data_IF_213886137908
#
_entry.id   IF_213886137908
#
_cell.length_a   1.000
_cell.length_b   1.000
_cell.length_c   1.000
_cell.angle_alpha   90.00
_cell.angle_beta   90.00
_cell.angle_gamma   90.00
#
_symmetry.space_group_name_H-M   'P 1'
#
loop_
_entity.id
_entity.type
_entity.pdbx_description
1 polymer ?
#
# COMPACT_ATOMS: atom_id res chain seq x y z
N UNK A 1 -12.36 29.87 -67.32
CA UNK A 1 -11.64 28.67 -67.50
C UNK A 1 -11.01 28.42 -66.10
N UNK A 2 -11.14 29.17 -65.09
CA UNK A 2 -10.65 28.73 -64.48
C UNK A 2 -11.20 28.18 -63.15
N UNK A 3 -12.14 28.26 -63.03
CA UNK A 3 -12.66 27.30 -61.05
C UNK A 3 -12.71 25.91 -61.84
N UNK A 4 -12.98 25.23 -62.84
CA UNK A 4 -13.14 24.09 -63.15
C UNK A 4 -11.11 23.16 -62.89
N UNK A 5 -10.33 24.14 -63.39
CA UNK A 5 -9.38 23.75 -62.96
C UNK A 5 -8.65 23.64 -61.73
N UNK A 6 -9.30 24.24 -60.90
CA UNK A 6 -9.25 24.50 -59.14
C UNK A 6 -9.47 23.31 -58.74
N UNK A 7 -10.58 22.86 -59.08
CA UNK A 7 -11.42 21.56 -58.67
C UNK A 7 -10.72 20.18 -58.96
N UNK A 8 -10.28 20.66 -60.25
CA UNK A 8 -9.33 19.37 -60.89
C UNK A 8 -8.15 19.24 -59.72
N UNK A 9 -7.40 19.86 -59.30
CA UNK A 9 -6.21 19.97 -58.33
C UNK A 9 -6.36 19.75 -57.25
N UNK A 10 -7.72 19.94 -56.52
CA UNK A 10 -8.23 19.96 -55.53
C UNK A 10 -8.80 18.13 -54.88
N UNK A 11 -9.04 17.69 -56.32
CA UNK A 11 -9.62 16.50 -56.30
C UNK A 11 -8.35 15.72 -56.73
N UNK A 12 -7.15 15.97 -57.56
CA UNK A 12 -5.45 15.20 -57.07
C UNK A 12 -5.00 15.55 -56.27
N UNK A 13 -5.22 16.35 -55.54
CA UNK A 13 -4.69 17.14 -54.25
C UNK A 13 -5.09 15.48 -53.14
N UNK A 14 -6.46 15.27 -53.34
CA UNK A 14 -7.17 14.79 -52.32
C UNK A 14 -6.70 13.18 -52.79
N UNK A 15 -6.99 13.27 -53.74
CA UNK A 15 -6.26 11.23 -54.65
C UNK A 15 -5.01 11.13 -53.73
N UNK A 16 -4.06 12.20 -53.90
CA UNK A 16 -2.84 11.77 -53.06
C UNK A 16 -2.58 11.53 -52.17
N UNK A 17 -3.69 12.41 -51.19
CA UNK A 17 -3.58 12.10 -50.23
C UNK A 17 -4.09 10.72 -49.27
N UNK A 18 -4.81 10.35 -50.27
CA UNK A 18 -5.80 9.26 -49.81
C UNK A 18 -4.67 8.27 -50.47
N UNK A 19 -3.70 7.80 -51.67
CA UNK A 19 -2.75 7.44 -51.71
C UNK A 19 -1.25 7.14 -50.65
N UNK A 20 -1.31 8.19 -50.29
CA UNK A 20 -0.22 8.23 -48.42
C UNK A 20 -0.64 7.95 -47.91
N UNK A 21 -1.98 8.03 -47.42
CA UNK A 21 -2.43 7.37 -46.31
C UNK A 21 -2.17 5.74 -46.55
N UNK A 22 -3.08 5.03 -47.41
CA UNK A 22 -2.98 3.86 -48.00
C UNK A 22 -2.05 3.31 -48.19
N UNK A 23 -0.78 3.93 -48.24
CA UNK A 23 0.70 3.42 -48.55
C UNK A 23 1.48 3.54 -47.40
N UNK A 24 0.66 4.35 -46.19
CA UNK A 24 1.83 4.38 -44.82
C UNK A 24 2.20 3.06 -44.42
N UNK A 25 3.49 2.66 -44.11
CA UNK A 25 3.75 1.71 -43.53
C UNK A 25 2.74 1.78 -41.99
N UNK A 26 1.60 0.53 -42.36
CA UNK A 26 1.49 -0.31 -41.31
C UNK A 26 2.47 -0.71 -40.57
N UNK A 27 3.57 -0.20 -39.82
CA UNK A 27 4.44 -0.59 -38.74
C UNK A 27 3.32 -0.67 -37.36
N UNK A 28 2.85 -1.89 -37.42
CA UNK A 28 2.06 -2.53 -35.96
C UNK A 28 3.76 -2.57 -34.99
N UNK A 29 3.72 -1.30 -33.79
CA UNK A 29 4.76 -1.63 -33.17
C UNK A 29 4.61 -3.11 -32.69
N UNK A 30 5.64 -4.20 -32.81
CA UNK A 30 5.39 -5.41 -32.01
C UNK A 30 5.51 -5.10 -30.43
N UNK A 31 4.16 -4.40 -29.98
CA UNK A 31 3.68 -4.58 -28.37
C UNK A 31 3.51 -6.19 -28.38
N UNK A 32 4.16 -7.08 -27.85
CA UNK A 32 3.49 -7.99 -27.03
C UNK A 32 2.93 -7.35 -26.24
N UNK A 33 1.34 -7.91 -26.24
CA UNK A 33 0.30 -6.94 -25.70
C UNK A 33 0.51 -7.48 -23.96
N UNK A 34 0.62 -7.12 -23.24
CA UNK A 34 1.10 -7.48 -21.79
C UNK A 34 -0.36 -7.64 -21.56
N UNK A 35 -0.68 -8.92 -20.48
CA UNK A 35 -2.09 -9.11 -19.66
C UNK A 35 -1.77 -8.54 -18.89
N UNK A 36 -2.85 -7.45 -18.67
CA UNK A 36 -3.53 -6.73 -17.16
C UNK A 36 -3.60 -7.74 -16.42
N UNK A 37 -3.22 -8.20 -15.22
CA UNK A 37 -3.99 -9.17 -14.01
C UNK A 37 -3.26 -8.20 -12.85
N UNK A 38 -5.34 -8.40 -12.18
CA UNK A 38 -5.32 -8.14 -10.62
C UNK A 38 -4.54 -8.58 -9.77
N UNK A 39 -3.16 -8.42 -8.94
CA UNK A 39 -3.00 -9.41 -7.59
C UNK A 39 -4.29 -8.90 -6.72
N UNK A 40 -4.33 -10.05 -6.18
CA UNK A 40 -5.13 -10.44 -4.83
C UNK A 40 -4.13 -11.01 -3.81
N UNK A 41 -3.93 -10.48 -2.85
CA UNK A 41 -3.31 -11.27 -1.50
C UNK A 41 -3.42 -10.25 -0.46
N UNK A 42 -5.10 -11.08 -0.19
CA UNK A 42 -5.91 -10.62 0.90
C UNK A 42 -5.86 -12.64 1.76
N UNK A 43 -4.76 -12.12 3.01
CA UNK A 43 -4.34 -13.00 3.55
C UNK A 43 -5.67 -12.82 5.44
N UNK A 44 -6.72 -13.89 4.91
CA UNK A 44 -7.44 -13.79 6.30
C UNK A 44 -6.91 -13.95 7.53
N UNK A 45 -5.52 -13.96 7.84
CA UNK A 45 -5.02 -14.63 9.54
C UNK A 45 -4.61 -13.23 10.62
N UNK A 46 -4.99 -13.10 11.64
CA UNK A 46 -4.91 -12.00 12.31
C UNK A 46 -3.36 -11.95 13.18
N UNK A 47 -2.83 -13.41 12.88
CA UNK A 47 -1.51 -13.99 13.42
C UNK A 47 -0.32 -14.09 12.62
N UNK A 48 -0.22 -13.79 11.26
CA UNK A 48 0.85 -13.54 10.52
C UNK A 48 1.12 -12.56 10.25
N UNK A 49 2.65 -11.88 11.01
CA UNK A 49 3.64 -11.68 10.93
C UNK A 49 3.46 -10.02 10.95
N UNK A 50 3.61 -9.55 12.42
CA UNK A 50 4.17 -8.52 12.40
C UNK A 50 5.98 -8.26 11.18
N UNK A 51 5.72 -7.58 10.27
CA UNK A 51 6.67 -6.78 10.08
C UNK A 51 7.38 -6.40 8.51
N UNK A 52 7.16 -7.42 7.73
CA UNK A 52 7.72 -7.31 6.13
C UNK A 52 6.89 -7.80 4.85
N UNK A 53 5.99 -8.49 5.02
CA UNK A 53 5.81 -9.25 3.69
C UNK A 53 4.52 -8.85 2.97
N UNK A 54 4.24 -7.81 2.26
CA UNK A 54 2.75 -7.92 1.54
C UNK A 54 2.11 -6.37 2.32
N UNK A 55 2.66 -5.21 2.13
CA UNK A 55 1.72 -3.86 2.61
C UNK A 55 1.39 -4.36 0.84
N UNK A 56 0.12 -4.38 0.88
CA UNK A 56 -0.64 -4.27 -0.74
C UNK A 56 -0.38 -3.20 -1.44
N UNK A 57 -0.08 -3.32 -2.51
CA UNK A 57 -0.30 -2.59 -3.43
C UNK A 57 -1.31 -1.43 -3.84
N UNK A 58 -1.46 -0.24 -3.21
CA UNK A 58 -2.35 0.71 -3.33
C UNK A 58 -2.59 1.06 -4.73
N UNK A 59 -3.64 0.88 -5.60
CA UNK A 59 -4.13 1.07 -7.08
C UNK A 59 -3.88 2.39 -6.91
N UNK A 60 -2.83 3.00 -8.24
CA UNK A 60 -3.01 4.43 -8.30
C UNK A 60 -4.03 5.03 -8.76
N UNK A 61 -4.84 4.19 -9.62
CA UNK A 61 -6.18 5.00 -9.93
C UNK A 61 -6.99 4.33 -9.45
N UNK A 62 -8.19 5.37 -9.20
CA UNK A 62 -9.51 5.12 -7.94
C UNK A 62 -10.79 4.11 -9.11
N UNK A 63 -10.51 4.01 -9.68
CA UNK A 63 -11.51 3.41 -10.65
C UNK A 63 -10.80 1.38 -10.23
N UNK A 64 -9.75 1.28 -10.31
CA UNK A 64 -9.40 0.02 -10.20
C UNK A 64 -9.31 -0.71 -8.44
N UNK A 65 -8.89 0.77 -8.15
CA UNK A 65 -9.22 0.71 -6.54
C UNK A 65 -10.90 -0.09 -6.25
N UNK A 66 -11.89 0.70 -6.67
CA UNK A 66 -12.96 0.29 -6.80
C UNK A 66 -13.39 -0.87 -6.90
N UNK A 67 -12.87 -1.62 -8.20
CA UNK A 67 -12.76 -3.21 -8.77
C UNK A 67 -12.24 -3.84 -7.63
N UNK A 68 -10.75 -4.05 -7.43
CA UNK A 68 -10.28 -3.93 -6.13
C UNK A 68 -11.03 -4.50 -5.05
N UNK A 69 -11.76 -2.91 -4.54
CA UNK A 69 -12.18 -2.99 -2.98
C UNK A 69 -14.13 -3.81 -3.14
N UNK A 70 -14.49 -3.83 -4.05
CA UNK A 70 -15.69 -4.87 -4.33
C UNK A 70 -15.25 -6.36 -4.64
N UNK A 71 -13.68 -6.38 -4.84
CA UNK A 71 -13.43 -8.01 -4.95
C UNK A 71 -13.19 -8.32 -3.68
N UNK A 72 -12.48 -7.38 -3.04
CA UNK A 72 -12.40 -7.83 -1.34
C UNK A 72 -13.48 -7.78 -0.37
N UNK A 73 -14.11 -7.17 -1.07
CA UNK A 73 -16.03 -6.83 -0.49
C UNK A 73 -16.69 -8.61 -0.82
N UNK A 74 -16.69 -9.17 -1.87
CA UNK A 74 -17.20 -10.17 -1.68
C UNK A 74 -16.13 -11.72 -1.30
N UNK A 75 -15.04 -11.46 -1.66
CA UNK A 75 -14.26 -12.50 -0.80
C UNK A 75 -14.18 -12.44 0.82
N UNK A 76 -14.34 -11.19 1.41
CA UNK A 76 -14.55 -11.38 2.68
C UNK A 76 -16.12 -11.38 2.86
N UNK A 77 -17.38 -11.33 2.39
CA UNK A 77 -18.41 -11.51 2.71
C UNK A 77 -18.55 -13.33 3.09
N UNK A 78 -17.96 -13.99 1.62
CA UNK A 78 -17.97 -15.65 1.19
C UNK A 78 -16.83 -15.93 2.52
N UNK A 79 -15.99 -15.70 3.35
CA UNK A 79 -15.31 -15.77 3.81
C UNK A 79 -15.64 -16.28 5.52
N UNK A 80 -16.70 -14.67 5.63
CA UNK A 80 -17.56 -14.67 7.02
C UNK A 80 -18.72 -14.98 6.73
N UNK A 81 -19.04 -15.66 6.00
CA UNK A 81 -20.04 -16.22 5.77
C UNK A 81 -20.04 -17.89 6.28
N UNK A 82 -18.90 -18.14 5.45
CA UNK A 82 -18.06 -20.39 5.97
C UNK A 82 -17.82 -19.92 7.14
N UNK A 83 -17.42 -19.16 8.25
CA UNK A 83 -17.07 -19.10 9.28
C UNK A 83 -18.24 -19.04 10.31
N UNK A 84 -18.81 -18.12 9.93
CA UNK A 84 -19.98 -17.50 11.05
C UNK A 84 -20.39 -18.80 10.84
N UNK A 85 -21.13 -19.27 9.63
CA UNK A 85 -22.77 -20.09 9.42
C UNK A 85 -21.92 -21.45 8.76
N UNK A 86 -21.11 -22.28 9.96
CA UNK A 86 -21.31 -24.00 9.87
C UNK A 86 -22.22 -24.79 10.15
N UNK A 87 -23.02 -24.33 10.60
CA UNK A 87 -24.27 -25.25 10.78
C UNK A 87 -25.17 -25.44 9.35
N UNK A 88 -24.71 -24.40 8.34
CA UNK A 88 -26.10 -24.26 7.08
C UNK A 88 -24.91 -24.95 6.23
N UNK A 89 -23.74 -25.60 6.43
CA UNK A 89 -23.22 -26.51 5.14
C UNK A 89 -23.98 -27.53 4.70
N UNK A 90 -24.55 -28.20 5.26
CA UNK A 90 -25.41 -29.35 5.34
C UNK A 90 -27.06 -29.25 4.56
N UNK A 91 -27.11 -28.29 4.55
CA UNK A 91 -28.41 -28.35 3.32
C UNK A 91 -28.29 -28.51 1.78
N UNK A 92 -29.37 -29.30 1.68
CA UNK A 92 -29.48 -29.63 0.09
C UNK A 92 -29.01 -28.54 -1.23
N UNK A 93 -28.46 -28.67 -1.98
CA UNK A 93 -28.66 -27.46 -3.13
C UNK A 93 -29.58 -27.04 -3.64
N UNK A 94 -30.58 -25.99 -3.23
CA UNK A 94 -31.88 -25.44 -4.16
C UNK A 94 -31.61 -24.14 -3.62
N UNK A 95 -30.99 -23.26 -3.61
CA UNK A 95 -31.00 -21.67 -3.62
C UNK A 95 -29.73 -21.39 -4.76
N UNK A 96 -29.57 -20.84 -6.16
CA UNK A 96 -28.15 -20.29 -6.73
C UNK A 96 -27.87 -19.71 -5.79
N UNK A 97 -26.32 -20.00 -5.38
CA UNK A 97 -25.52 -18.86 -4.39
C UNK A 97 -25.43 -17.67 -5.99
N UNK A 98 -25.59 -16.35 -5.30
CA UNK A 98 -25.00 -15.62 -5.94
C UNK A 98 -24.43 -15.76 -7.57
N UNK A 99 -24.69 -15.89 -8.68
CA UNK A 99 -23.48 -15.67 -9.70
C UNK A 99 -22.04 -15.25 -9.30
N UNK A 100 -20.80 -16.38 -8.76
CA UNK A 100 -19.81 -15.40 -8.87
C UNK A 100 -18.95 -15.52 -9.81
N UNK A 101 -19.40 -15.39 -11.27
CA UNK A 101 -18.93 -15.64 -12.76
C UNK A 101 -18.75 -13.45 -12.86
N UNK A 102 -18.80 -12.92 -12.16
CA UNK A 102 -18.21 -11.73 -12.15
C UNK A 102 -17.13 -11.14 -11.99
N UNK A 103 -16.25 -12.14 -11.41
CA UNK A 103 -15.04 -11.58 -11.14
C UNK A 103 -14.32 -12.08 -12.42
N UNK A 104 -14.76 -13.04 -13.33
CA UNK A 104 -13.58 -13.26 -14.67
C UNK A 104 -14.23 -11.61 -15.29
N UNK A 105 -15.31 -11.13 -15.46
CA UNK A 105 -15.06 -9.48 -15.78
C UNK A 105 -14.73 -8.76 -15.26
N UNK A 106 -14.04 -8.30 -14.10
CA UNK A 106 -12.62 -7.27 -13.71
C UNK A 106 -11.48 -7.38 -14.28
N UNK A 107 -10.86 -8.58 -14.79
CA UNK A 107 -9.38 -9.11 -15.91
C UNK A 107 -10.00 -8.69 -16.88
N UNK A 108 -11.30 -9.28 -17.76
CA UNK A 108 -11.59 -9.11 -18.73
C UNK A 108 -12.21 -7.44 -19.04
N UNK A 109 -12.44 -6.34 -18.26
CA UNK A 109 -12.68 -5.10 -18.32
C UNK A 109 -10.96 -4.71 -18.28
N UNK A 110 -10.06 -4.80 -17.51
CA UNK A 110 -9.42 -4.40 -17.55
C UNK A 110 -8.20 -4.69 -19.00
N UNK A 111 -8.59 -6.04 -19.69
CA UNK A 111 -7.89 -6.43 -20.74
C UNK A 111 -8.90 -5.80 -22.24
N UNK A 112 -9.93 -5.60 -21.92
CA UNK A 112 -10.44 -4.87 -23.24
C UNK A 112 -10.00 -3.65 -23.60
N UNK A 113 -9.06 -3.00 -24.50
CA UNK A 113 -9.09 -2.41 -24.84
C UNK A 113 -9.95 -0.97 -25.43
N UNK A 114 -11.05 -1.46 -25.73
CA UNK A 114 -12.55 -0.72 -26.15
C UNK A 114 -12.81 0.29 -24.73
N UNK A 115 -12.98 -0.66 -23.71
CA UNK A 115 -13.65 -0.41 -22.15
C UNK A 115 -12.53 0.13 -21.36
N UNK A 116 -11.31 -0.36 -21.54
CA UNK A 116 -10.39 0.39 -20.45
C UNK A 116 -8.87 0.44 -21.31
N UNK A 117 -8.67 2.08 -21.82
CA UNK A 117 -7.45 2.68 -22.27
C UNK A 117 -6.63 3.44 -21.12
N UNK A 118 -5.68 2.75 -20.69
CA UNK A 118 -4.79 3.33 -19.95
C UNK A 118 -4.32 4.29 -20.44
N UNK A 119 -3.57 4.89 -21.24
CA UNK A 119 -3.53 6.37 -21.44
C UNK A 119 -4.66 7.28 -21.63
N UNK A 120 -5.75 6.66 -22.13
CA UNK A 120 -6.57 7.68 -21.54
C UNK A 120 -7.27 7.95 -20.02
N UNK A 121 -7.23 7.08 -19.38
CA UNK A 121 -6.94 7.11 -17.99
C UNK A 121 -6.10 7.85 -17.44
N UNK A 122 -4.68 8.13 -17.80
CA UNK A 122 -3.70 8.84 -17.27
C UNK A 122 -4.49 10.56 -17.74
N UNK A 123 -4.71 10.31 -18.95
CA UNK A 123 -4.91 11.93 -19.35
C UNK A 123 -6.34 12.48 -18.47
N UNK A 124 -7.34 11.62 -17.91
CA UNK A 124 -8.31 12.24 -17.15
C UNK A 124 -7.95 12.40 -15.99
N UNK A 125 -6.74 11.67 -15.12
CA UNK A 125 -6.08 11.61 -13.65
C UNK A 125 -5.34 12.25 -13.79
N UNK A 126 -4.66 13.01 -14.79
CA UNK A 126 -3.19 14.18 -14.94
C UNK A 126 -3.98 15.86 -14.14
N UNK A 127 -5.15 16.03 -14.42
CA UNK A 127 -5.70 17.18 -13.67
C UNK A 127 -6.38 17.16 -12.80
N UNK A 128 -5.93 15.49 -12.34
CA UNK A 128 -6.69 15.91 -10.97
C UNK A 128 -5.39 15.77 -9.70
N UNK A 129 -4.35 15.20 -10.42
CA UNK A 129 -3.50 15.14 -9.54
C UNK A 129 -2.39 16.57 -9.69
N UNK A 130 -2.38 17.36 -10.83
CA UNK A 130 -1.88 18.63 -10.69
C UNK A 130 -2.42 19.70 -10.49
N UNK A 131 -2.64 20.11 -9.33
CA UNK A 131 -3.46 20.89 -8.46
C UNK A 131 -2.62 21.77 -7.58
N UNK A 132 -1.30 21.43 -7.02
CA UNK A 132 -0.82 22.89 -6.39
C UNK A 132 0.49 22.98 -6.68
N UNK A 133 0.69 24.01 -7.45
CA UNK A 133 -0.21 24.80 -8.47
C UNK A 133 -0.36 23.90 -9.57
N UNK A 134 -1.45 24.40 -10.36
CA UNK A 134 -2.18 24.14 -11.89
C UNK A 134 -0.98 24.25 -12.92
N UNK A 135 -0.08 23.85 -13.19
CA UNK A 135 1.14 24.22 -14.58
C UNK A 135 1.62 23.58 -14.87
N UNK A 136 0.40 22.64 -15.27
CA UNK A 136 0.99 21.07 -16.21
C UNK A 136 2.04 20.64 -15.95
N UNK A 137 2.35 20.29 -15.09
CA UNK A 137 3.73 19.50 -14.22
C UNK A 137 2.97 18.60 -12.97
N UNK A 138 3.42 17.11 -12.97
CA UNK A 138 3.02 16.43 -11.44
C UNK A 138 4.05 16.44 -10.92
N UNK A 139 4.51 17.09 -9.65
CA UNK A 139 5.71 17.36 -8.76
C UNK A 139 5.52 15.94 -7.60
N UNK A 140 6.75 15.40 -7.22
CA UNK A 140 6.88 14.48 -6.08
C UNK A 140 5.47 15.22 -5.37
N UNK A 141 5.65 15.96 -4.34
CA UNK A 141 4.19 16.54 -3.56
C UNK A 141 3.11 16.43 -3.97
N UNK A 142 2.58 16.70 -4.81
CA UNK A 142 1.33 15.96 -5.64
C UNK A 142 0.96 14.86 -5.95
N UNK A 143 1.93 13.80 -6.66
CA UNK A 143 1.95 12.45 -6.57
C UNK A 143 2.35 11.50 -5.26
N UNK A 144 2.58 12.36 -4.16
CA UNK A 144 2.80 11.92 -2.93
C UNK A 144 1.14 11.99 -2.28
N UNK A 145 0.74 13.29 -2.60
CA UNK A 145 -1.08 13.32 -1.50
C UNK A 145 -2.20 12.88 -2.45
N UNK A 146 -1.38 12.52 -3.86
CA UNK A 146 -2.15 11.51 -4.37
C UNK A 146 -2.48 10.44 -4.14
N UNK A 147 -1.28 9.63 -4.02
CA UNK A 147 -1.48 8.16 -3.68
C UNK A 147 -1.94 7.61 -2.40
N UNK A 148 -1.10 9.07 -1.15
CA UNK A 148 -1.89 9.27 -0.10
C UNK A 148 -3.33 9.09 0.38
N UNK A 149 -4.17 9.41 -0.25
CA UNK A 149 -5.54 9.76 -0.50
C UNK A 149 -5.86 8.83 -0.57
N UNK A 150 -5.39 7.63 -1.84
CA UNK A 150 -6.11 6.21 -2.31
C UNK A 150 -5.64 5.17 -1.34
N UNK A 151 -4.15 5.37 -0.58
CA UNK A 151 -3.86 4.57 0.35
C UNK A 151 -5.32 5.03 1.61
N UNK A 152 -5.44 5.64 2.20
CA UNK A 152 -6.00 6.21 3.18
C UNK A 152 -7.60 5.70 3.06
N UNK A 153 -7.98 5.97 1.72
CA UNK A 153 -9.14 5.10 0.88
C UNK A 153 -9.44 3.61 1.29
N UNK A 154 -8.22 2.93 1.21
CA UNK A 154 -7.80 1.53 0.85
C UNK A 154 -8.34 1.40 2.61
N UNK A 155 -7.27 2.09 3.74
CA UNK A 155 -6.87 1.63 4.71
C UNK A 155 -8.49 1.88 5.58
N UNK A 156 -9.41 3.11 5.49
CA UNK A 156 -10.56 3.20 6.04
C UNK A 156 -11.57 2.35 5.12
N UNK A 157 -11.26 1.41 4.37
CA UNK A 157 -12.67 0.61 4.08
C UNK A 157 -12.34 -0.54 4.58
N UNK A 158 -11.01 -1.00 4.87
CA UNK A 158 -10.69 -2.50 5.79
C UNK A 158 -10.98 -2.20 7.17
N UNK A 159 -10.65 -0.75 7.34
CA UNK A 159 -11.38 -0.34 9.13
C UNK A 159 -12.60 -0.44 8.98
N UNK A 160 -13.53 0.03 8.47
CA UNK A 160 -14.74 -0.16 8.68
C UNK A 160 -15.16 -1.63 8.25
N UNK A 161 -14.48 -2.58 7.58
CA UNK A 161 -15.13 -4.06 7.48
C UNK A 161 -14.78 -4.63 8.97
N UNK A 162 -13.65 -4.29 9.49
CA UNK A 162 -13.25 -4.32 11.17
C UNK A 162 -13.73 -3.99 12.12
N UNK A 163 -14.83 -3.09 11.97
CA UNK A 163 -15.50 -2.61 12.87
C UNK A 163 -16.73 -3.35 12.91
N UNK A 164 -17.37 -3.53 11.37
CA UNK A 164 -18.30 -4.37 11.37
C UNK A 164 -18.56 -5.75 11.78
N UNK A 165 -17.21 -6.38 12.17
CA UNK A 165 -17.11 -7.60 12.91
C UNK A 165 -17.17 -7.39 14.66
N UNK A 166 -16.54 -6.15 14.58
CA UNK A 166 -16.43 -6.01 16.57
C UNK A 166 -17.41 -5.05 16.76
N UNK A 167 -18.26 -4.02 16.13
CA UNK A 167 -19.49 -3.92 16.36
C UNK A 167 -21.01 -4.68 16.49
N UNK A 168 -20.92 -5.07 17.60
CA UNK A 168 -21.87 -6.04 17.88
C UNK A 168 -23.73 -5.46 18.30
N UNK A 169 -23.37 -4.85 18.92
CA UNK A 169 -24.50 -3.94 19.18
C UNK A 169 -25.08 -3.08 18.11
N UNK A 170 -23.96 -2.13 16.74
CA UNK A 170 -24.18 -2.31 15.68
C UNK A 170 -24.87 -0.69 16.31
N UNK A 171 -24.06 0.19 17.31
CA UNK A 171 -24.45 1.72 17.54
C UNK A 171 -23.00 2.20 16.69
N UNK A 172 -22.03 1.40 16.01
CA UNK A 172 -21.49 2.53 15.04
C UNK A 172 -20.22 3.07 15.53
N UNK A 173 -19.72 2.25 17.16
CA UNK A 173 -18.22 2.67 17.89
C UNK A 173 -17.86 1.22 18.14
N UNK A 174 -16.98 0.87 18.95
CA UNK A 174 -16.24 -0.28 19.24
C UNK A 174 -15.98 -0.19 20.91
N UNK A 175 -16.17 -0.62 21.90
CA UNK A 175 -16.36 -0.41 23.16
C UNK A 175 -14.81 -1.23 23.08
N UNK A 176 -14.23 -1.45 24.33
CA UNK A 176 -13.36 -2.13 24.70
C UNK A 176 -13.87 -3.70 25.29
N UNK A 177 -15.12 -4.36 25.32
CA UNK A 177 -15.72 -4.96 25.68
C UNK A 177 -16.04 -5.82 24.27
N UNK A 178 -16.40 -5.63 23.31
CA UNK A 178 -15.96 -5.61 21.75
C UNK A 178 -15.69 -5.97 21.05
N UNK A 179 -14.09 -5.59 21.47
CA UNK A 179 -12.73 -5.56 21.05
C UNK A 179 -12.10 -6.89 21.79
N UNK A 180 -13.40 -8.21 21.45
CA UNK A 180 -12.14 -9.38 21.57
C UNK A 180 -10.76 -9.26 21.86
N UNK A 181 -10.28 -10.06 22.84
CA UNK A 181 -8.72 -10.66 22.57
C UNK A 181 -8.76 -11.83 21.18
N UNK A 182 -7.74 -11.93 20.68
CA UNK A 182 -7.46 -12.93 19.80
C UNK A 182 -7.88 -14.40 20.03
N UNK A 183 -8.50 -15.28 19.07
CA UNK A 183 -8.88 -16.39 19.54
C UNK A 183 -7.78 -17.53 20.34
N UNK A 184 -6.43 -17.06 19.53
CA UNK A 184 -5.32 -17.41 20.02
C UNK A 184 -5.22 -17.28 21.70
N UNK A 185 -5.47 -16.05 21.56
CA UNK A 185 -5.18 -14.96 23.28
C UNK A 185 -6.32 -16.15 24.29
N UNK A 186 -7.37 -16.38 23.45
CA UNK A 186 -8.97 -17.05 24.07
C UNK A 186 -8.54 -18.52 24.44
N UNK A 187 -8.19 -19.10 23.81
CA UNK A 187 -7.61 -20.83 23.85
C UNK A 187 -6.55 -20.97 24.43
N UNK A 188 -5.53 -20.24 25.45
CA UNK A 188 -4.07 -20.65 25.83
C UNK A 188 -3.93 -20.63 27.12
N UNK A 189 -5.04 -21.69 28.10
CA UNK A 189 -5.20 -21.52 29.33
C UNK A 189 -4.18 -22.34 30.26
N UNK A 190 -2.85 -22.54 29.72
CA UNK A 190 -2.23 -23.11 30.24
C UNK A 190 -0.55 -23.24 30.67
N UNK A 191 0.05 -21.94 29.19
CA UNK A 191 1.47 -22.13 29.11
C UNK A 191 1.71 -20.93 29.20
N UNK A 192 2.57 -20.65 30.38
CA UNK A 192 3.72 -19.50 30.27
C UNK A 192 4.69 -19.46 29.70
N UNK A 193 5.27 -19.31 27.87
CA UNK A 193 6.70 -18.45 27.70
C UNK A 193 6.25 -18.56 26.02
N UNK A 194 5.41 -18.73 25.29
CA UNK A 194 5.27 -18.53 23.91
C UNK A 194 5.13 -16.90 23.48
N UNK A 195 6.36 -16.45 22.17
CA UNK A 195 6.55 -15.28 22.34
C UNK A 195 5.24 -14.73 21.27
N UNK A 196 4.96 -13.74 21.76
CA UNK A 196 3.47 -13.24 21.21
C UNK A 196 2.59 -12.79 22.25
N UNK A 197 2.53 -13.59 23.81
CA UNK A 197 1.25 -13.15 24.23
C UNK A 197 1.64 -12.22 25.15
N UNK A 198 2.82 -11.23 25.22
CA UNK A 198 3.22 -10.36 26.11
C UNK A 198 2.93 -8.65 24.66
N UNK A 199 2.11 -9.06 24.00
CA UNK A 199 1.62 -7.35 22.49
C UNK A 199 0.29 -7.10 23.82
N UNK A 200 1.43 -6.09 23.75
CA UNK A 200 0.42 -4.80 24.41
C UNK A 200 -1.24 -4.40 23.34
N UNK A 201 -1.57 -4.80 22.10
CA UNK A 201 -2.01 -4.26 20.88
C UNK A 201 -3.50 -4.96 21.29
N UNK A 202 -3.85 -5.69 22.33
CA UNK A 202 -5.43 -5.93 22.41
C UNK A 202 -5.41 -5.57 23.84
N UNK A 203 -4.70 -4.82 24.55
CA UNK A 203 -4.59 -4.60 26.14
C UNK A 203 -5.39 -3.29 26.37
N UNK A 204 -6.22 -2.78 27.39
CA UNK A 204 -6.66 -1.62 27.92
C UNK A 204 -5.72 -0.73 27.59
N UNK A 205 -4.51 -0.36 27.85
CA UNK A 205 -3.71 0.53 27.53
C UNK A 205 -3.51 1.07 26.18
N UNK A 206 -3.80 0.40 25.25
CA UNK A 206 -3.79 0.84 23.85
C UNK A 206 -5.08 1.37 23.47
N UNK A 207 -5.81 0.58 23.93
CA UNK A 207 -7.29 1.23 23.64
C UNK A 207 -7.50 2.62 24.51
N UNK A 208 -7.41 2.86 25.31
CA UNK A 208 -7.33 4.30 25.92
C UNK A 208 -6.03 5.01 25.77
N UNK A 209 -4.67 4.85 24.85
CA UNK A 209 -4.06 5.40 24.38
C UNK A 209 -4.76 6.06 22.89
N UNK A 210 -5.84 4.89 22.49
CA UNK A 210 -6.52 5.89 20.98
C UNK A 210 -7.35 6.34 21.52
N UNK A 211 -8.79 5.90 22.20
CA UNK A 211 -9.57 7.11 22.46
C UNK A 211 -9.71 8.21 23.16
N UNK A 212 -9.75 9.27 22.01
CA UNK A 212 -8.75 10.65 21.89
C UNK A 212 -9.75 11.59 23.12
N UNK A 213 -10.91 11.41 23.01
CA UNK A 213 -11.81 11.81 23.73
C UNK A 213 -12.44 11.33 25.23
N UNK A 214 -11.39 10.88 25.70
CA UNK A 214 -11.88 9.88 26.76
C UNK A 214 -13.53 9.14 27.02
N UNK A 215 -14.68 8.87 25.81
CA UNK A 215 -15.67 8.56 26.63
C UNK A 215 -15.45 7.09 26.37
N UNK A 216 -14.63 6.32 26.47
CA UNK A 216 -14.60 4.68 26.33
C UNK A 216 -15.03 3.98 24.99
N UNK A 217 -15.33 4.82 23.83
CA UNK A 217 -16.01 4.21 22.69
C UNK A 217 -14.80 4.48 22.08
N UNK A 218 -14.41 3.90 21.12
CA UNK A 218 -14.06 3.90 19.30
C UNK A 218 -14.18 4.60 18.43
N UNK A 219 -14.79 5.75 18.21
CA UNK A 219 -15.25 5.94 16.63
C UNK A 219 -14.33 5.38 15.57
N UNK A 220 -14.90 5.72 14.13
CA UNK A 220 -14.45 5.50 13.00
C UNK A 220 -12.76 5.80 12.68
N UNK A 221 -12.60 6.91 13.19
CA UNK A 221 -11.19 7.82 13.27
C UNK A 221 -10.07 7.12 14.18
N UNK A 222 -11.12 6.81 15.66
CA UNK A 222 -9.63 6.46 16.14
C UNK A 222 -9.78 5.11 16.35
N UNK A 223 -10.57 4.45 16.12
CA UNK A 223 -10.39 2.70 15.53
C UNK A 223 -9.54 2.67 14.40
N UNK A 224 -10.06 3.59 13.38
CA UNK A 224 -8.48 3.49 12.35
C UNK A 224 -7.62 3.82 12.92
N UNK A 225 -7.13 5.16 13.29
CA UNK A 225 -6.20 5.12 14.16
C UNK A 225 -5.11 3.51 15.06
N UNK A 226 -6.15 2.91 15.88
CA UNK A 226 -6.37 2.14 16.46
C UNK A 226 -5.14 0.37 16.03
N UNK A 227 -5.85 0.49 14.51
CA UNK A 227 -5.85 -0.34 13.48
C UNK A 227 -4.33 0.40 13.43
N UNK A 228 -3.76 1.47 13.08
CA UNK A 228 -3.01 2.03 11.69
C UNK A 228 -2.13 3.36 12.93
N UNK A 229 -1.86 2.91 13.96
CA UNK A 229 -0.86 3.90 15.10
C UNK A 229 0.13 4.57 14.12
N UNK A 230 0.72 4.50 13.24
CA UNK A 230 2.06 4.82 12.57
C UNK A 230 1.22 6.10 12.04
N UNK A 231 -0.17 6.14 11.29
CA UNK A 231 -0.66 7.02 10.76
C UNK A 231 -1.55 7.88 11.06
N UNK A 232 -1.38 7.80 12.76
CA UNK A 232 -2.22 8.74 13.61
C UNK A 232 -1.40 9.90 14.03
N UNK A 233 -2.23 10.66 14.28
CA UNK A 233 -1.39 12.12 14.68
C UNK A 233 -1.98 12.56 16.28
N UNK A 234 -1.72 11.83 17.03
CA UNK A 234 -2.30 11.27 18.39
C UNK A 234 -1.19 11.30 19.18
N UNK A 235 -0.42 12.22 20.01
CA UNK A 235 0.33 12.09 20.83
C UNK A 235 1.02 10.91 21.71
N UNK A 236 -0.41 10.56 22.53
CA UNK A 236 -0.90 9.79 23.62
C UNK A 236 -0.57 7.98 22.35
N UNK A 237 -1.31 7.67 21.56
CA UNK A 237 -0.69 7.04 20.25
C UNK A 237 0.35 6.57 20.15
N UNK A 238 1.00 7.35 19.68
CA UNK A 238 2.42 7.45 19.22
C UNK A 238 3.84 7.30 20.60
N UNK A 239 3.61 7.63 21.59
CA UNK A 239 4.05 7.40 22.92
C UNK A 239 3.86 6.09 23.39
N UNK A 240 2.26 5.48 23.52
CA UNK A 240 2.05 4.53 23.37
C UNK A 240 2.88 3.03 22.70
N UNK A 241 3.14 3.65 21.22
CA UNK A 241 3.90 3.03 20.48
C UNK A 241 5.05 2.64 20.10
N UNK A 242 6.06 3.86 20.80
CA UNK A 242 7.75 4.03 21.36
C UNK A 242 7.70 3.21 22.92
N UNK A 243 6.37 2.90 23.57
CA UNK A 243 6.21 2.12 24.91
C UNK A 243 6.30 0.79 24.46
N UNK A 244 6.01 0.39 23.46
CA UNK A 244 5.67 -1.32 22.70
C UNK A 244 6.76 -1.31 22.57
N UNK A 245 7.97 -0.31 21.41
CA UNK A 245 9.11 -0.91 20.95
C UNK A 245 10.23 -0.91 21.87
N UNK A 246 10.32 -0.29 23.08
CA UNK A 246 10.97 -0.17 24.57
C UNK A 246 10.79 -1.86 25.14
N UNK A 247 9.64 -1.86 25.12
CA UNK A 247 8.64 -3.24 25.83
C UNK A 247 9.36 -4.49 25.26
N UNK A 248 9.20 -4.97 24.11
CA UNK A 248 9.69 -5.83 23.27
C UNK A 248 10.95 -6.05 23.03
N UNK A 249 11.95 -5.12 23.22
CA UNK A 249 13.85 -4.77 23.23
C UNK A 249 14.13 -4.64 24.32
N UNK A 250 13.36 -4.34 25.45
CA UNK A 250 13.73 -3.79 26.90
C UNK A 250 14.39 -5.61 27.48
N UNK A 251 15.33 -6.25 27.58
CA UNK A 251 15.55 -7.63 28.05
C UNK A 251 15.81 -8.25 29.37
N UNK A 252 16.57 -6.56 29.86
CA UNK A 252 16.63 -6.24 31.40
C UNK A 252 15.61 -6.01 31.98
N UNK A 253 14.86 -5.59 31.49
CA UNK A 253 13.05 -4.76 32.22
C UNK A 253 12.83 -3.41 33.18
N UNK A 254 14.34 -2.71 32.93
CA UNK A 254 14.89 -1.57 33.18
C UNK A 254 13.51 -0.24 32.70
N UNK A 255 12.70 -0.54 31.62
CA UNK A 255 12.08 0.10 30.89
C UNK A 255 12.62 1.18 30.23
N UNK A 256 13.27 1.09 29.40
CA UNK A 256 14.76 1.51 28.52
C UNK A 256 15.04 0.92 28.04
N UNK A 257 15.69 1.26 26.98
CA UNK A 257 16.70 0.52 26.38
C UNK A 257 18.60 1.20 26.68
N UNK A 258 19.13 -0.06 26.74
CA UNK A 258 20.12 0.01 27.06
C UNK A 258 21.08 0.09 25.29
N UNK A 259 22.38 0.45 25.13
CA UNK A 259 23.11 0.67 23.62
C UNK A 259 23.08 -0.66 23.02
N UNK A 260 23.08 -1.78 23.85
CA UNK A 260 23.23 -2.93 23.34
C UNK A 260 21.67 -3.63 23.03
N UNK A 261 20.87 -3.32 23.49
CA UNK A 261 19.54 -3.34 22.89
C UNK A 261 19.16 -2.70 22.05
N UNK A 262 19.42 -1.52 21.62
CA UNK A 262 19.52 -0.54 20.47
C UNK A 262 20.05 -1.07 19.55
N UNK A 263 21.19 -1.73 19.39
CA UNK A 263 22.35 -1.95 18.43
C UNK A 263 21.79 -3.43 17.76
N UNK A 264 21.15 -4.30 18.40
CA UNK A 264 20.51 -5.29 17.80
C UNK A 264 19.15 -5.44 17.87
N UNK A 265 18.63 -4.71 18.16
CA UNK A 265 16.87 -4.23 18.20
C UNK A 265 16.11 -3.52 17.34
N UNK A 266 16.82 -2.55 17.27
CA UNK A 266 16.57 -1.20 16.41
C UNK A 266 18.02 -0.91 15.58
N UNK A 267 18.67 -0.13 15.64
CA UNK A 267 19.61 -0.10 14.94
C UNK A 267 19.33 -0.66 12.87
N UNK A 268 19.23 -1.65 12.93
CA UNK A 268 19.39 -1.88 11.35
C UNK A 268 17.57 -1.51 10.59
N UNK A 269 16.55 -0.94 11.59
CA UNK A 269 15.67 -0.92 10.89
C UNK A 269 16.20 1.02 10.98
N UNK A 270 16.39 1.57 11.69
CA UNK A 270 16.57 2.94 11.35
C UNK A 270 17.80 3.45 10.71
N UNK A 271 18.88 2.34 10.51
CA UNK A 271 20.14 2.44 9.44
C UNK A 271 19.03 2.75 7.90
N UNK A 272 18.84 2.06 7.69
CA UNK A 272 18.37 1.75 6.44
C UNK A 272 17.19 2.76 6.03
N UNK A 273 17.45 3.72 5.39
CA UNK A 273 16.52 4.44 4.18
C UNK A 273 17.17 5.48 3.40
N UNK A 274 18.98 5.73 3.64
CA UNK A 274 19.46 6.54 2.57
C UNK A 274 20.94 6.57 1.71
N UNK A 275 20.99 4.75 2.17
CA UNK A 275 22.27 4.14 1.34
C UNK A 275 22.08 3.41 0.28
N UNK A 276 22.22 3.67 -1.22
CA UNK A 276 22.27 2.76 -2.46
C UNK A 276 22.65 1.41 -2.16
N UNK A 277 21.47 0.29 -2.33
CA UNK A 277 21.75 -0.81 -2.70
C UNK A 277 22.89 -0.85 -4.22
N UNK A 278 24.08 -1.28 -3.30
CA UNK A 278 25.21 -1.45 -4.14
C UNK A 278 26.19 -1.89 -3.60
N UNK A 279 26.59 -1.82 -2.35
CA UNK A 279 27.97 -2.62 -1.10
C UNK A 279 27.80 -3.19 -0.03
N UNK A 280 26.94 -3.93 -0.44
CA UNK A 280 25.99 -4.24 1.33
C UNK A 280 26.94 -5.80 1.63
N UNK A 281 28.03 -6.15 1.16
CA UNK A 281 29.23 -7.00 1.09
C UNK A 281 30.74 -6.81 1.99
N UNK A 282 30.49 -5.60 2.61
CA UNK A 282 32.17 -5.38 3.26
C UNK A 282 31.35 -4.37 4.28
N UNK A 283 30.99 -4.15 5.44
CA UNK A 283 30.66 -2.86 6.38
C UNK A 283 31.10 -3.76 7.19
N UNK A 284 32.49 -3.95 7.69
CA UNK A 284 33.10 -4.34 8.90
C UNK A 284 31.97 -4.24 10.53
N UNK A 285 31.68 -5.04 11.52
CA UNK A 285 31.36 -4.85 12.38
C UNK A 285 31.65 -3.90 13.08
N UNK A 286 32.74 -3.77 13.25
CA UNK A 286 33.24 -2.53 13.82
C UNK A 286 32.93 -1.10 13.53
N UNK A 287 32.84 -0.96 12.06
CA UNK A 287 32.04 0.56 11.02
C UNK A 287 30.32 0.33 11.87
N UNK A 288 29.76 -0.71 12.12
CA UNK A 288 28.15 -0.81 12.13
C UNK A 288 28.31 -0.33 13.16
N UNK A 289 29.33 -0.80 14.85
CA UNK A 289 29.07 -0.33 16.02
C UNK A 289 29.13 1.29 16.03
N UNK A 290 30.86 1.48 15.40
CA UNK A 290 30.87 3.32 15.37
C UNK A 290 29.62 4.05 14.90
N UNK A 291 28.63 3.44 14.05
CA UNK A 291 27.29 4.13 13.03
C UNK A 291 26.37 4.17 14.47
N UNK A 292 26.00 3.03 14.82
CA UNK A 292 25.19 3.30 15.75
C UNK A 292 25.29 3.68 17.52
N UNK A 293 26.74 4.04 17.72
CA UNK A 293 26.82 5.02 19.29
C UNK A 293 26.38 6.29 18.43
N UNK A 294 26.75 6.38 17.25
CA UNK A 294 26.93 8.31 16.87
C UNK A 294 25.10 8.36 17.13
N UNK A 295 24.57 7.32 16.22
CA UNK A 295 22.66 7.67 16.44
C UNK A 295 22.67 7.20 17.62
N UNK A 296 22.78 6.11 18.40
CA UNK A 296 22.40 5.89 19.91
C UNK A 296 22.74 7.49 20.66
N UNK A 297 23.57 8.29 20.52
CA UNK A 297 24.43 9.30 20.95
C UNK A 297 23.42 10.96 20.65
N UNK A 298 22.73 10.33 19.32
CA UNK A 298 22.01 11.32 18.73
C UNK A 298 20.71 11.52 19.35
N UNK A 299 20.21 9.94 19.72
CA UNK A 299 18.49 10.25 20.53
C UNK A 299 18.93 10.07 22.09
N UNK A 300 19.60 9.80 22.56
CA UNK A 300 19.90 9.92 23.88
C UNK A 300 20.18 11.47 24.54
N UNK A 301 18.76 12.85 24.55
CA UNK A 301 19.37 13.93 24.92
C UNK A 301 19.48 14.15 26.31
N UNK A 302 19.39 13.53 27.21
CA UNK A 302 18.97 13.40 28.42
C UNK A 302 20.53 12.74 29.07
N UNK A 303 21.29 12.33 28.19
CA UNK A 303 22.87 11.76 28.76
C UNK A 303 22.60 10.61 29.32
N UNK A 304 22.02 10.04 29.87
CA UNK A 304 22.22 8.75 30.71
C UNK A 304 22.37 7.44 30.40
N UNK A 305 22.34 7.47 29.08
CA UNK A 305 23.18 6.15 28.26
C UNK A 305 22.21 5.31 28.07
N UNK A 306 20.96 5.26 28.32
CA UNK A 306 19.77 4.91 27.70
C UNK A 306 18.77 5.35 26.53
N UNK A 307 17.80 4.77 26.32
CA UNK A 307 16.29 5.14 25.43
C UNK A 307 15.73 5.57 25.78
N UNK A 308 14.60 6.47 26.11
CA UNK A 308 13.12 6.65 27.01
C UNK A 308 12.23 6.54 25.69
N UNK A 309 11.28 6.02 26.06
CA UNK A 309 10.01 6.58 25.38
C UNK A 309 9.95 7.33 24.32
N UNK A 310 10.17 8.80 25.30
CA UNK A 310 10.00 10.19 24.31
C UNK A 310 10.91 9.99 23.77
N UNK A 311 12.43 9.64 23.82
CA UNK A 311 13.87 9.78 22.83
C UNK A 311 13.35 8.65 21.65
N UNK A 312 12.53 7.81 21.42
CA UNK A 312 12.24 7.13 20.72
C UNK A 312 11.43 7.72 19.57
N UNK A 313 10.42 8.70 20.53
CA UNK A 313 9.58 9.42 19.21
C UNK A 313 10.05 10.29 18.07
N UNK A 314 11.27 10.45 18.27
CA UNK A 314 12.46 10.66 16.98
C UNK A 314 12.41 10.02 16.30
N UNK A 315 12.30 9.42 16.41
CA UNK A 315 12.99 7.83 14.94
C UNK A 315 11.42 7.07 15.06
N UNK A 316 10.54 6.49 15.12
CA UNK A 316 9.07 6.04 15.49
C UNK A 316 8.55 5.94 14.32
N UNK A 317 8.73 6.74 13.68
CA UNK A 317 8.46 7.31 11.83
C UNK A 317 9.10 6.18 10.98
N UNK A 318 10.62 5.95 11.78
CA UNK A 318 11.52 5.24 11.13
C UNK A 318 11.13 3.73 11.20
N UNK A 319 10.60 3.35 12.43
CA UNK A 319 10.65 2.17 12.76
C UNK A 319 9.56 1.62 12.53
N UNK A 320 8.07 2.75 12.57
CA UNK A 320 6.66 2.37 12.11
C UNK A 320 6.66 3.41 10.79
N UNK A 321 7.02 3.32 9.44
CA UNK A 321 6.92 4.11 8.88
C UNK A 321 5.46 3.92 7.99
N UNK A 322 4.57 5.63 7.98
CA UNK A 322 3.63 5.55 7.70
C UNK A 322 3.09 5.63 6.51
N UNK A 323 1.72 5.82 5.83
CA UNK A 323 1.63 5.56 4.29
C UNK A 323 1.50 6.86 4.32
N UNK A 324 2.30 7.65 4.38
CA UNK A 324 2.47 9.00 3.72
C UNK A 324 4.28 8.83 3.59
N UNK A 325 4.62 8.45 4.05
CA UNK A 325 6.68 7.44 3.79
C UNK A 325 5.99 6.60 2.33
N UNK A 326 5.15 5.84 2.45
CA UNK A 326 4.96 4.74 1.31
C UNK A 326 4.76 5.50 0.39
N UNK A 327 3.68 6.25 0.09
CA UNK A 327 3.05 7.24 -0.79
C UNK A 327 4.48 7.98 -1.52
N UNK A 328 5.15 8.39 -0.45
CA UNK A 328 6.26 9.00 -1.20
C UNK A 328 7.15 8.59 -1.91
N UNK A 329 7.54 7.19 -1.02
CA UNK A 329 8.49 6.64 -1.78
C UNK A 329 8.10 5.83 -3.30
N UNK A 330 6.84 5.63 -3.18
CA UNK A 330 6.10 5.47 -4.42
C UNK A 330 5.93 6.38 -5.83
N UNK A 331 5.74 7.63 -5.27
CA UNK A 331 6.09 9.19 -5.83
C UNK A 331 7.54 9.06 -6.50
N UNK A 332 8.60 9.04 -5.18
CA UNK A 332 9.97 9.15 -5.83
C UNK A 332 10.37 7.84 -7.30
N UNK A 333 9.89 6.69 -6.78
CA UNK A 333 10.07 5.57 -7.55
C UNK A 333 9.56 5.95 -8.77
N UNK A 334 8.24 6.42 -9.05
CA UNK A 334 7.24 6.60 -10.07
C UNK A 334 8.26 7.20 -10.96
N UNK A 335 8.63 9.08 -10.41
CA UNK A 335 9.18 9.78 -10.84
C UNK A 335 10.74 9.39 -11.93
N UNK A 336 11.49 8.46 -10.80
CA UNK A 336 12.99 8.08 -11.19
C UNK A 336 12.71 7.49 -12.39
N UNK A 337 11.18 6.64 -12.60
CA UNK A 337 10.98 5.98 -13.66
C UNK A 337 10.46 6.32 -15.31
N UNK A 338 9.62 7.61 -14.77
CA UNK A 338 9.31 8.19 -15.82
C UNK A 338 9.48 9.38 -16.65
N UNK A 339 10.32 10.17 -15.96
CA UNK A 339 10.73 11.56 -16.05
C UNK A 339 11.65 11.15 -16.51
N UNK A 340 11.93 11.56 -17.87
CA UNK A 340 12.24 11.15 -19.12
C UNK A 340 13.76 12.36 -19.42
N UNK A 341 13.15 13.87 -19.14
CA UNK A 341 14.05 15.03 -19.54
C UNK A 341 14.69 15.29 -17.84
N UNK A 342 14.31 14.40 -17.08
CA UNK A 342 14.89 14.84 -15.54
C UNK A 342 14.83 16.24 -14.94
N UNK A 343 13.73 16.52 -15.26
CA UNK A 343 13.55 18.18 -14.38
C UNK A 343 12.95 17.89 -13.09
N UNK A 344 12.51 16.88 -12.67
CA UNK A 344 12.51 16.46 -11.46
C UNK A 344 10.77 16.34 -11.17
N UNK A 345 9.83 16.25 -12.35
CA UNK A 345 8.66 16.45 -11.93
C UNK A 345 8.08 15.85 -13.38
N UNK A 346 6.43 15.76 -13.52
CA UNK A 346 6.16 15.01 -14.36
C UNK A 346 4.99 15.49 -15.48
N UNK A 347 5.45 15.75 -16.94
CA UNK A 347 4.32 15.84 -17.73
C UNK A 347 3.32 15.13 -18.23
N UNK A 348 2.31 15.87 -18.40
CA UNK A 348 1.40 14.04 -19.58
C UNK A 348 2.31 13.52 -20.29
N UNK A 349 3.12 13.87 -21.15
CA UNK A 349 3.48 13.22 -22.15
C UNK A 349 4.19 12.13 -21.65
N UNK A 350 4.90 12.49 -20.38
CA UNK A 350 5.78 11.19 -20.15
C UNK A 350 5.46 10.63 -19.20
N UNK A 351 4.07 10.62 -18.46
CA UNK A 351 3.15 9.62 -17.89
C UNK A 351 2.61 9.08 -18.85
N UNK A 352 1.90 9.30 -19.98
CA UNK A 352 1.38 8.60 -21.39
C UNK A 352 2.64 7.75 -22.14
N UNK A 353 3.97 8.06 -22.14
CA UNK A 353 4.93 7.45 -22.61
C UNK A 353 5.33 5.78 -21.71
N UNK A 354 5.16 6.58 -20.12
CA UNK A 354 5.80 5.44 -19.26
C UNK A 354 4.21 4.98 -18.25
N UNK A 355 3.47 4.30 -18.75
CA UNK A 355 2.00 3.90 -18.08
C UNK A 355 2.58 2.58 -17.17
N UNK A 356 2.97 1.87 -17.84
CA UNK A 356 3.60 0.64 -16.68
C UNK A 356 4.07 0.90 -15.20
N UNK A 357 4.65 2.30 -15.37
CA UNK A 357 5.51 2.52 -14.11
C UNK A 357 4.13 3.23 -12.84
N UNK A 358 3.10 3.63 -13.23
CA UNK A 358 1.88 4.03 -12.72
C UNK A 358 0.77 2.60 -11.90
N UNK A 359 1.27 1.62 -13.18
CA UNK A 359 0.25 0.21 -12.94
C UNK A 359 0.43 -0.81 -13.11
N UNK A 360 2.34 -0.32 -12.15
CA UNK A 360 2.94 -2.07 -12.35
C UNK A 360 2.23 -3.04 -11.39
N UNK A 361 1.54 -2.78 -10.41
CA UNK A 361 0.62 -4.33 -10.14
C UNK A 361 -0.40 -4.90 -10.87
N UNK A 362 -0.30 -3.97 -12.03
CA UNK A 362 -1.21 -4.95 -13.08
C UNK A 362 -0.85 -5.29 -14.08
N UNK A 363 0.62 -4.95 -14.26
CA UNK A 363 1.63 -5.94 -15.46
C UNK A 363 2.65 -6.77 -14.53
N UNK A 364 1.93 -7.99 -15.04
CA UNK A 364 2.70 -9.26 -14.42
C UNK A 364 3.77 -9.46 -15.26
N UNK A 365 5.43 -9.43 -14.81
CA UNK A 365 6.72 -9.60 -15.22
C UNK A 365 6.48 -10.82 -15.53
N UNK A 366 5.84 -11.85 -14.51
CA UNK A 366 6.01 -13.26 -14.62
C UNK A 366 5.23 -14.30 -16.10
N UNK A 367 5.49 -14.01 -16.95
CA UNK A 367 5.88 -15.09 -17.34
C UNK A 367 6.28 -15.22 -19.31
N UNK A 368 7.71 -15.15 -19.12
CA UNK A 368 8.46 -15.11 -20.26
C UNK A 368 9.84 -16.21 -20.39
N UNK A 369 9.90 -17.18 -19.34
CA UNK A 369 10.86 -17.74 -19.70
C UNK A 369 10.18 -19.06 -20.36
N UNK A 370 10.42 -18.86 -21.62
CA UNK A 370 10.00 -19.61 -22.92
C UNK A 370 10.96 -20.30 -22.86
N UNK A 371 10.53 -22.19 -22.65
CA UNK A 371 11.15 -23.30 -22.19
C UNK A 371 11.26 -23.43 -23.78
N UNK A 372 12.41 -23.27 -24.49
CA UNK A 372 12.12 -23.66 -26.24
C UNK A 372 12.57 -25.28 -25.99
N UNK A 373 11.66 -26.36 -26.45
CA UNK A 373 11.66 -26.96 -26.78
C UNK A 373 12.40 -27.76 -28.07
N UNK A 374 13.23 -28.66 -28.24
CA UNK A 374 13.99 -29.21 -28.96
C UNK A 374 15.27 -28.90 -29.63
N UNK A 375 16.53 -29.58 -28.45
CA UNK A 375 17.55 -30.49 -28.63
C UNK A 375 17.98 -31.24 -28.27
N UNK A 376 18.11 -32.84 -28.51
CA UNK A 376 18.90 -33.99 -27.76
C UNK A 376 19.50 -33.97 -26.47
#
# INVERSE_FOLDING_TARGET
MGRTQVVLLYIVVAVLLLFLISRSPNKTPNHRSRRLKVRSTFNFNPAASLDNKHREHIPFDPLIADIERRREDKEWEKHYFQTSHKEIVDAPAAEAQPEWEDFMNAEDYLNDDDRFNVTNRLVVLFPKIDIDPVDGYVTVHELTEWNLNQAQKEVMHRTLRDMEVHDKNHDGFISFAEYEPPSWVRNSNSDNNSFGYDMGWWKEEHFNATDADGDGLLNKTEFNDFLHPADSNNPRLLKWLCKEEVRERDTDRDGKLNFKEFFHGLFDLVRNYDIEEHNSSQISDNMMEGSAKILFGQLDKDGDGYLSEEELLQIIGKLHPSEKYYAKQQADYIISQADTDKDGRLSLTEMIESPYVFYSAIFNEEEEYEYHDEFR
#
